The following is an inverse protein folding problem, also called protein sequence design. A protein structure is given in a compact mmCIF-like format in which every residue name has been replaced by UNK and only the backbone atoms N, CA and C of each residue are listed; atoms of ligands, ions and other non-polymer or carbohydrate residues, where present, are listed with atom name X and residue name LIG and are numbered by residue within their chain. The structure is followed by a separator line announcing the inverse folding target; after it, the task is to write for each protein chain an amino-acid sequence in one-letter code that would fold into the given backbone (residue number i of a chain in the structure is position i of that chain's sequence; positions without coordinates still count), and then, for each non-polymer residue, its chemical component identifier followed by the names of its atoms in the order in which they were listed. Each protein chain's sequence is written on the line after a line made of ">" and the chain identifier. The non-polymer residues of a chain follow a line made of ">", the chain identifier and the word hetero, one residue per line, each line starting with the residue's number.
data_IF_453324421562
#
_entry.id   IF_453324421562
#
_cell.length_a   1.000
_cell.length_b   1.000
_cell.length_c   1.000
_cell.angle_alpha   90.00
_cell.angle_beta   90.00
_cell.angle_gamma   90.00
#
_symmetry.space_group_name_H-M   'P 1'
#
loop_
_entity.id
_entity.type
_entity.pdbx_description
1 polymer ?
#
# COMPACT_ATOMS: atom_id res chain seq x y z
N UNK A 1 -11.07 -27.05 27.45
CA UNK A 1 -10.12 -27.44 28.20
C UNK A 1 -8.93 -28.04 28.53
N UNK A 2 -8.16 -26.98 27.90
CA UNK A 2 -6.43 -27.36 27.51
C UNK A 2 -5.81 -25.82 27.71
N UNK A 3 -6.23 -25.08 28.56
CA UNK A 3 -5.79 -23.83 28.58
C UNK A 3 -5.10 -23.82 30.10
N UNK A 4 -5.39 -24.62 31.16
CA UNK A 4 -5.27 -24.63 32.00
C UNK A 4 -3.92 -25.17 32.55
N UNK A 5 -3.28 -26.19 31.54
CA UNK A 5 -2.94 -27.00 32.20
C UNK A 5 -0.83 -26.40 32.03
N UNK A 6 -0.84 -25.54 31.19
CA UNK A 6 0.66 -24.88 31.31
C UNK A 6 0.72 -24.01 31.97
N UNK A 7 -0.22 -23.48 33.16
CA UNK A 7 0.26 -22.63 34.25
C UNK A 7 0.89 -22.88 35.16
N UNK A 8 1.51 -24.35 35.64
CA UNK A 8 1.96 -24.66 36.62
C UNK A 8 3.85 -25.07 36.35
N UNK A 9 3.83 -25.06 35.18
CA UNK A 9 5.19 -25.52 35.07
C UNK A 9 6.17 -24.85 34.50
N UNK A 10 5.75 -23.08 34.61
CA UNK A 10 6.91 -22.11 35.01
C UNK A 10 7.60 -21.56 36.36
N UNK A 11 6.64 -22.63 37.59
CA UNK A 11 7.27 -22.38 38.52
C UNK A 11 8.67 -23.04 39.23
N UNK A 12 9.00 -24.08 38.10
CA UNK A 12 9.99 -24.96 39.12
C UNK A 12 11.69 -25.22 38.37
N UNK A 13 12.05 -24.35 38.14
CA UNK A 13 13.09 -24.42 38.02
C UNK A 13 14.08 -22.98 38.62
N UNK A 14 14.99 -22.93 39.53
CA UNK A 14 15.54 -21.91 40.17
C UNK A 14 17.08 -21.29 38.94
N UNK A 15 16.76 -20.05 38.87
CA UNK A 15 17.91 -18.92 38.70
C UNK A 15 19.26 -19.30 38.51
N UNK A 16 19.71 -20.21 38.16
CA UNK A 16 21.52 -20.29 37.68
C UNK A 16 21.91 -20.78 36.58
N UNK A 17 20.48 -20.74 35.13
CA UNK A 17 20.67 -21.70 34.19
C UNK A 17 20.57 -20.38 32.94
N UNK A 18 20.62 -19.07 33.33
CA UNK A 18 20.13 -17.92 32.79
C UNK A 18 21.39 -17.36 32.20
N UNK A 19 22.78 -17.88 32.05
CA UNK A 19 23.67 -16.79 31.24
C UNK A 19 24.54 -17.62 30.09
N UNK A 20 23.99 -19.62 30.05
CA UNK A 20 24.31 -20.12 29.21
C UNK A 20 23.89 -20.21 27.99
N UNK A 21 22.18 -19.82 27.85
CA UNK A 21 21.15 -20.57 26.72
C UNK A 21 21.12 -19.10 25.88
N UNK A 22 22.12 -17.73 25.94
CA UNK A 22 21.68 -16.40 24.88
C UNK A 22 22.57 -16.83 23.84
N UNK A 23 23.40 -17.78 23.47
CA UNK A 23 24.40 -18.14 22.64
C UNK A 23 24.23 -19.16 21.50
N UNK A 24 23.36 -20.00 22.51
CA UNK A 24 22.91 -21.27 20.78
C UNK A 24 22.08 -20.52 20.24
N UNK A 25 20.14 -20.05 20.84
CA UNK A 25 19.03 -19.67 20.85
C UNK A 25 19.65 -18.82 19.65
N UNK A 26 20.42 -17.86 19.15
CA UNK A 26 20.74 -17.19 18.11
C UNK A 26 20.99 -18.10 16.40
N UNK A 27 21.20 -19.25 16.70
CA UNK A 27 22.45 -19.77 15.63
C UNK A 27 20.96 -20.20 14.78
N UNK A 28 19.59 -20.90 15.81
CA UNK A 28 18.37 -21.75 14.71
C UNK A 28 17.60 -21.02 14.64
N UNK A 29 17.42 -19.45 14.78
CA UNK A 29 15.99 -18.75 14.58
C UNK A 29 16.43 -18.25 13.44
N UNK A 30 18.01 -17.95 12.64
CA UNK A 30 17.76 -17.39 11.10
C UNK A 30 17.41 -17.93 10.12
N UNK A 31 16.57 -19.12 10.04
CA UNK A 31 15.98 -19.66 9.27
C UNK A 31 14.18 -19.36 9.13
N UNK A 32 13.66 -19.19 10.36
CA UNK A 32 12.49 -18.72 10.51
C UNK A 32 12.03 -17.24 9.63
N UNK A 33 12.92 -16.46 9.89
CA UNK A 33 13.43 -15.32 9.26
C UNK A 33 13.38 -15.23 7.96
N UNK A 34 13.48 -16.47 7.25
CA UNK A 34 13.46 -16.45 5.29
C UNK A 34 11.80 -16.63 5.28
N UNK A 35 11.06 -17.45 5.95
CA UNK A 35 9.41 -18.30 5.13
C UNK A 35 8.67 -17.04 5.28
N UNK A 36 8.55 -15.47 5.75
CA UNK A 36 7.49 -14.55 5.36
C UNK A 36 8.47 -13.83 4.58
N UNK A 37 9.39 -13.71 3.75
CA UNK A 37 9.88 -12.78 2.86
C UNK A 37 9.80 -13.34 1.56
N UNK A 38 10.01 -15.15 1.47
CA UNK A 38 9.10 -15.35 0.41
C UNK A 38 7.80 -15.14 0.19
N UNK A 39 6.67 -15.22 0.82
CA UNK A 39 5.74 -14.34 0.66
C UNK A 39 5.56 -13.55 0.62
N UNK A 40 5.92 -12.66 1.05
CA UNK A 40 6.10 -11.05 0.33
C UNK A 40 6.56 -11.06 -0.95
N UNK A 41 7.62 -11.60 -1.39
CA UNK A 41 7.98 -11.69 -2.68
C UNK A 41 6.58 -12.21 -3.84
N UNK A 42 5.95 -13.44 -3.05
CA UNK A 42 4.93 -13.93 -3.83
C UNK A 42 3.70 -12.90 -4.13
N UNK A 43 3.64 -11.86 -3.17
CA UNK A 43 2.65 -10.71 -2.91
C UNK A 43 3.00 -9.44 -4.23
N UNK A 44 4.15 -9.23 -3.87
CA UNK A 44 5.10 -8.27 -5.06
C UNK A 44 5.06 -8.87 -6.22
N UNK A 45 4.93 -10.15 -6.55
CA UNK A 45 5.09 -10.10 -7.68
C UNK A 45 3.70 -10.67 -8.34
N UNK A 46 2.83 -10.85 -7.75
CA UNK A 46 1.47 -10.57 -8.07
C UNK A 46 1.11 -9.65 -8.62
N UNK A 47 1.32 -8.72 -7.22
CA UNK A 47 0.78 -6.97 -8.02
C UNK A 47 1.77 -6.54 -9.14
N UNK A 48 2.91 -6.57 -9.41
CA UNK A 48 3.64 -6.59 -10.41
C UNK A 48 3.08 -7.33 -11.66
N UNK A 49 2.24 -8.40 -11.54
CA UNK A 49 1.31 -9.49 -12.73
C UNK A 49 0.41 -7.98 -12.71
N UNK A 50 -0.22 -7.71 -12.16
CA UNK A 50 -1.49 -6.64 -12.74
C UNK A 50 -0.84 -5.95 -13.00
N UNK A 51 0.10 -4.94 -12.91
CA UNK A 51 0.47 -3.58 -12.91
C UNK A 51 1.31 -4.25 -14.89
N UNK A 52 1.37 -5.27 -15.30
CA UNK A 52 1.86 -5.37 -16.55
C UNK A 52 0.36 -5.90 -16.98
N UNK A 53 -0.58 -6.33 -16.76
CA UNK A 53 -1.95 -6.67 -17.54
C UNK A 53 -2.03 -5.26 -17.64
N UNK A 54 -2.74 -4.51 -16.79
CA UNK A 54 -3.11 -2.99 -16.81
C UNK A 54 -2.23 -2.19 -17.87
N UNK A 55 -0.72 -2.75 -18.03
CA UNK A 55 -0.29 -2.06 -18.60
C UNK A 55 -0.86 -2.05 -20.70
N UNK A 56 -0.71 -4.18 -20.65
CA UNK A 56 -0.84 -4.76 -22.18
C UNK A 56 -2.57 -3.92 -22.16
N UNK A 57 -3.47 -3.83 -21.52
CA UNK A 57 -4.91 -3.64 -21.38
C UNK A 57 -4.54 -1.97 -21.57
N UNK A 58 -3.80 -1.46 -21.06
CA UNK A 58 -4.16 0.45 -21.39
C UNK A 58 -3.55 0.70 -23.10
N UNK A 59 -2.54 -0.43 -23.28
CA UNK A 59 -1.93 -0.56 -24.98
C UNK A 59 -2.91 -0.69 -25.91
N UNK A 60 -3.31 -1.68 -25.74
CA UNK A 60 -4.48 -2.69 -26.44
C UNK A 60 -6.07 -1.70 -26.85
N UNK A 61 -6.60 -1.06 -25.35
CA UNK A 61 -7.43 -0.17 -25.65
C UNK A 61 -6.75 1.37 -25.97
N UNK A 62 -5.79 2.04 -26.41
CA UNK A 62 -5.49 3.07 -26.32
C UNK A 62 -5.89 3.87 -25.34
N UNK A 63 -5.89 3.84 -23.72
CA UNK A 63 -6.36 4.57 -23.42
C UNK A 63 -4.53 5.80 -22.60
N UNK A 64 -5.55 6.91 -22.41
CA UNK A 64 -4.41 8.17 -22.24
C UNK A 64 -3.93 8.55 -21.17
N UNK A 65 -3.97 6.74 -20.03
CA UNK A 65 -3.12 6.26 -18.46
C UNK A 65 -2.15 5.79 -18.43
N UNK A 66 -1.08 6.14 -17.54
CA UNK A 66 -0.12 5.06 -17.56
C UNK A 66 -0.91 3.46 -17.38
N UNK A 67 -0.32 2.73 -17.68
CA UNK A 67 -0.69 1.30 -17.47
C UNK A 67 -1.01 0.76 -15.66
N UNK A 68 -0.04 1.21 -14.87
CA UNK A 68 -0.04 1.35 -13.54
C UNK A 68 -1.51 1.57 -12.61
N UNK A 69 -1.41 2.48 -13.36
CA UNK A 69 -3.21 3.26 -13.14
C UNK A 69 -4.65 2.00 -13.29
N UNK A 70 -4.60 1.86 -14.34
CA UNK A 70 -5.06 0.48 -14.81
C UNK A 70 -5.40 -0.63 -13.88
N UNK A 71 -3.89 -0.63 -13.69
CA UNK A 71 -3.51 -2.11 -12.68
C UNK A 71 -4.33 -2.02 -11.72
N UNK A 72 -3.80 -1.04 -10.82
CA UNK A 72 -4.32 -1.10 -9.36
C UNK A 72 -5.93 -0.81 -9.58
N UNK A 73 -6.65 -0.64 -10.44
CA UNK A 73 -8.19 -0.85 -10.98
C UNK A 73 -8.51 -1.84 -11.42
N UNK A 74 -7.42 -3.17 -11.86
CA UNK A 74 -7.72 -4.10 -11.67
C UNK A 74 -7.70 -5.25 -10.77
N UNK A 75 -6.50 -4.65 -9.92
CA UNK A 75 -6.77 -5.12 -8.41
C UNK A 75 -7.78 -4.80 -8.00
N UNK A 76 -8.06 -3.70 -7.39
CA UNK A 76 -9.34 -3.44 -6.88
C UNK A 76 -10.53 -3.91 -7.50
N UNK A 77 -10.92 -4.31 -8.57
CA UNK A 77 -11.99 -4.65 -9.59
C UNK A 77 -11.84 -6.82 -8.99
N UNK A 78 -10.79 -7.15 -8.84
CA UNK A 78 -10.77 -8.76 -8.32
C UNK A 78 -10.68 -8.44 -7.14
N UNK A 79 -10.67 -7.34 -6.19
CA UNK A 79 -11.13 -7.80 -4.83
C UNK A 79 -12.38 -7.42 -4.66
N UNK A 80 -12.70 -6.68 -4.97
CA UNK A 80 -14.45 -6.76 -5.34
C UNK A 80 -14.95 -7.67 -5.82
N UNK A 81 -14.99 -8.60 -6.89
CA UNK A 81 -15.15 -9.85 -7.61
C UNK A 81 -14.89 -10.89 -6.09
N UNK A 82 -13.91 -10.67 -5.34
CA UNK A 82 -13.37 -11.92 -4.78
C UNK A 82 -12.52 -13.02 -4.97
N UNK A 83 -12.13 -12.34 -6.07
CA UNK A 83 -11.06 -13.16 -6.66
C UNK A 83 -9.71 -13.33 -6.54
N UNK A 84 -9.56 -12.27 -5.54
CA UNK A 84 -8.13 -12.20 -4.82
C UNK A 84 -8.74 -11.48 -3.20
N UNK A 85 -7.93 -12.12 -2.34
CA UNK A 85 -8.23 -11.75 -1.30
C UNK A 85 -7.47 -10.92 -0.23
N UNK A 86 -7.78 -10.27 0.06
CA UNK A 86 -6.46 -8.79 0.69
C UNK A 86 -5.18 -9.50 1.33
N UNK A 87 -5.75 -10.23 1.98
CA UNK A 87 -4.46 -10.93 2.91
C UNK A 87 -3.17 -11.31 2.27
N UNK A 88 -3.35 -11.51 0.89
CA UNK A 88 -2.42 -11.92 -0.24
C UNK A 88 -1.66 -10.72 -1.10
N UNK A 89 -2.33 -9.29 -0.95
CA UNK A 89 -1.37 -8.35 -1.61
C UNK A 89 -0.86 -7.45 -0.59
N UNK A 90 -1.48 -7.70 0.89
CA UNK A 90 -1.23 -6.60 2.38
C UNK A 90 0.19 -6.22 2.42
N UNK A 91 0.50 -7.40 2.17
CA UNK A 91 1.79 -7.31 3.28
C UNK A 91 3.01 -6.81 2.32
N UNK A 92 2.67 -7.52 0.90
CA UNK A 92 3.51 -7.31 -0.20
C UNK A 92 3.22 -5.61 -0.47
N UNK A 93 2.16 -4.99 -0.51
CA UNK A 93 1.71 -3.68 -0.78
C UNK A 93 2.13 -2.70 0.18
N UNK A 94 2.13 -2.89 1.44
CA UNK A 94 3.05 -2.09 2.68
C UNK A 94 4.26 -2.61 2.43
N UNK A 95 5.23 -3.29 1.64
CA UNK A 95 6.66 -3.38 2.21
C UNK A 95 6.83 -2.07 0.64
N UNK A 96 6.19 -2.60 -0.25
CA UNK A 96 6.55 -1.84 -1.43
C UNK A 96 6.22 0.17 -0.66
N UNK A 97 4.96 0.17 -0.24
CA UNK A 97 4.85 1.57 0.25
C UNK A 97 6.05 2.09 1.67
N UNK A 98 6.05 1.19 2.16
CA UNK A 98 7.18 1.48 3.03
C UNK A 98 9.42 1.93 2.44
N UNK A 99 9.05 1.46 0.97
CA UNK A 99 10.30 2.05 0.36
C UNK A 99 9.73 2.52 -1.10
N UNK A 100 8.66 3.29 -0.83
CA UNK A 100 8.29 4.38 -2.18
C UNK A 100 9.03 5.39 -2.18
N UNK A 101 9.59 6.13 -1.04
CA UNK A 101 10.81 7.11 -1.30
C UNK A 101 12.33 6.81 -1.76
N UNK A 102 12.56 5.28 -1.96
CA UNK A 102 13.46 4.75 -2.76
C UNK A 102 13.39 4.57 -4.27
N UNK A 103 11.80 4.65 -4.56
CA UNK A 103 11.96 4.32 -5.77
C UNK A 103 11.20 5.90 -6.68
N UNK A 104 10.98 6.81 -5.38
CA UNK A 104 10.54 8.18 -6.34
C UNK A 104 12.61 8.74 -6.25
N UNK A 105 13.44 8.66 -5.87
CA UNK A 105 14.73 9.10 -5.56
C UNK A 105 15.72 9.19 -7.42
N UNK A 106 15.57 7.96 -7.78
CA UNK A 106 15.81 7.97 -9.78
C UNK A 106 15.13 9.19 -10.53
N UNK A 107 14.06 8.47 -10.07
CA UNK A 107 13.34 9.92 -11.35
C UNK A 107 13.52 11.00 -10.79
N UNK A 108 13.61 11.52 -9.50
CA UNK A 108 13.43 13.07 -9.17
C UNK A 108 15.46 13.47 -9.28
N UNK A 109 16.15 12.35 -9.16
CA UNK A 109 17.16 13.05 -9.99
C UNK A 109 17.17 12.94 -11.02
N UNK A 110 17.13 12.46 -12.34
CA UNK A 110 16.80 12.30 -13.32
C UNK A 110 16.38 13.80 -13.98
N UNK A 111 15.40 14.55 -13.24
CA UNK A 111 14.74 15.66 -13.37
C UNK A 111 15.54 16.63 -13.31
N UNK A 112 16.65 16.70 -12.33
CA UNK A 112 17.60 17.62 -12.04
C UNK A 112 18.75 17.92 -12.97
N UNK A 113 18.89 16.91 -13.56
CA UNK A 113 19.69 16.61 -15.13
C UNK A 113 18.82 18.13 -16.01
N UNK A 114 17.96 18.52 -15.89
CA UNK A 114 17.41 19.28 -16.78
C UNK A 114 17.66 20.81 -16.00
N UNK A 115 18.16 20.85 -15.92
CA UNK A 115 18.44 22.62 -15.09
C UNK A 115 18.02 24.01 -16.37
N UNK A 116 18.54 23.72 -18.07
CA UNK A 116 17.76 24.84 -18.57
C UNK A 116 16.73 25.31 -18.63
N UNK A 117 15.33 24.16 -18.46
CA UNK A 117 14.09 24.27 -18.41
C UNK A 117 13.44 25.03 -17.21
N UNK A 118 14.38 24.34 -16.08
CA UNK A 118 14.11 25.24 -14.90
C UNK A 118 14.06 26.46 -14.36
N UNK A 119 15.62 27.21 -15.30
CA UNK A 119 16.19 28.48 -14.92
C UNK A 119 15.08 29.47 -15.81
N UNK A 120 14.67 29.03 -16.88
CA UNK A 120 13.67 30.06 -17.83
C UNK A 120 12.24 30.09 -17.24
N UNK A 121 11.67 28.90 -17.36
CA UNK A 121 10.19 28.86 -16.67
C UNK A 121 9.89 28.57 -15.06
N UNK A 122 10.68 27.76 -14.27
CA UNK A 122 10.69 27.53 -13.00
C UNK A 122 9.73 28.12 -12.54
N UNK A 123 9.45 29.51 -12.00
CA UNK A 123 8.25 30.34 -11.49
C UNK A 123 7.10 30.04 -12.19
N UNK A 124 6.79 29.57 -13.51
CA UNK A 124 5.31 29.02 -14.13
C UNK A 124 5.49 28.11 -13.77
N UNK A 125 6.13 27.16 -13.41
CA UNK A 125 5.89 25.63 -13.09
C UNK A 125 5.55 25.76 -11.50
N UNK A 126 6.02 26.14 -10.72
CA UNK A 126 5.45 26.58 -9.16
C UNK A 126 3.96 27.13 -9.07
N UNK A 127 3.84 27.99 -9.85
CA UNK A 127 2.73 28.78 -9.98
C UNK A 127 1.34 27.42 -10.69
N UNK A 128 1.71 26.80 -11.70
CA UNK A 128 0.46 25.87 -11.75
C UNK A 128 0.33 24.64 -11.08
N UNK A 129 1.82 24.15 -10.54
CA UNK A 129 1.18 22.86 -9.45
C UNK A 129 0.40 23.59 -8.29
N UNK A 130 1.07 24.68 -7.81
CA UNK A 130 0.23 25.39 -6.91
C UNK A 130 -1.15 24.98 -7.00
N UNK A 131 -1.48 26.02 -8.07
CA UNK A 131 -3.12 26.33 -8.18
C UNK A 131 -3.69 25.18 -8.79
N UNK A 132 -3.23 23.68 -9.46
CA UNK A 132 -3.65 23.12 -9.89
C UNK A 132 -3.83 21.72 -8.40
N UNK A 133 -3.10 21.66 -7.64
CA UNK A 133 -3.39 21.22 -6.27
C UNK A 133 -4.26 22.06 -5.77
N UNK A 134 -4.38 23.15 -5.65
CA UNK A 134 -5.73 24.09 -4.90
C UNK A 134 -6.69 23.20 -5.56
N UNK A 135 -7.19 23.43 -7.06
CA UNK A 135 -7.90 23.18 -8.04
C UNK A 135 -8.45 21.38 -7.65
N UNK A 136 -7.79 20.76 -7.51
CA UNK A 136 -7.91 19.09 -7.60
C UNK A 136 -8.64 19.39 -5.99
N UNK A 137 -8.27 19.72 -4.85
CA UNK A 137 -8.73 19.80 -3.52
C UNK A 137 -9.66 20.00 -3.75
N UNK A 138 -10.56 21.41 -4.20
CA UNK A 138 -11.75 22.02 -3.88
C UNK A 138 -12.43 20.95 -4.63
N UNK A 139 -12.34 20.38 -6.11
CA UNK A 139 -12.78 19.72 -7.01
C UNK A 139 -13.15 18.34 -6.22
N UNK A 140 -12.12 17.89 -5.88
CA UNK A 140 -12.95 16.57 -5.24
C UNK A 140 -13.32 16.73 -3.83
N UNK A 141 -13.39 18.07 -2.73
CA UNK A 141 -14.18 18.09 -1.68
C UNK A 141 -15.14 18.27 -2.27
N UNK A 142 -15.49 19.34 -3.41
CA UNK A 142 -17.08 19.75 -3.50
C UNK A 142 -17.70 18.34 -4.12
N UNK A 143 -16.97 17.36 -5.11
CA UNK A 143 -17.77 16.40 -5.42
C UNK A 143 -17.79 15.40 -3.77
N UNK A 144 -17.23 15.32 -2.86
CA UNK A 144 -17.57 14.20 -1.65
C UNK A 144 -18.27 15.03 -0.63
N UNK A 145 -18.57 16.66 -1.03
CA UNK A 145 -19.78 16.76 -0.40
C UNK A 145 -21.15 17.06 -1.36
N UNK A 146 -21.13 17.33 -2.43
CA UNK A 146 -22.53 16.56 -3.07
C UNK A 146 -22.68 15.55 -2.87
N UNK A 147 -21.98 14.41 -2.91
CA UNK A 147 -22.09 12.83 -2.59
C UNK A 147 -23.00 12.92 -1.44
N UNK A 148 -22.37 13.27 -0.50
CA UNK A 148 -22.17 13.37 0.74
C UNK A 148 -24.12 14.30 1.23
N UNK A 149 -24.30 15.21 1.27
CA UNK A 149 -25.63 15.70 0.98
C UNK A 149 -26.84 15.00 0.12
N UNK A 150 -26.35 14.46 -0.57
CA UNK A 150 -27.51 13.44 -1.44
C UNK A 150 -27.47 12.13 -0.17
N UNK A 151 -26.97 11.60 -0.02
CA UNK A 151 -26.66 10.66 1.26
C UNK A 151 -27.44 11.14 2.68
N UNK A 152 -27.41 12.59 3.33
CA UNK A 152 -27.68 12.28 4.31
C UNK A 152 -29.09 12.69 4.42
N UNK A 153 -30.01 13.21 2.96
CA UNK A 153 -31.52 13.34 3.09
C UNK A 153 -31.90 12.03 2.66
N UNK A 154 -31.34 10.81 2.58
CA UNK A 154 -32.00 9.45 2.92
C UNK A 154 -31.81 9.15 3.93
N UNK A 155 -30.95 9.08 5.03
CA UNK A 155 -30.62 8.53 6.44
C UNK A 155 -31.59 9.13 6.90
N UNK A 156 -32.48 10.97 7.24
CA UNK A 156 -33.27 11.25 7.59
C UNK A 156 -34.51 11.16 7.24
N UNK A 157 -34.58 9.96 6.49
CA UNK A 157 -35.96 9.59 5.41
C UNK A 157 -36.43 8.39 6.04
N UNK A 158 -35.16 7.60 6.41
CA UNK A 158 -35.27 5.67 6.88
C UNK A 158 -35.59 5.59 8.55
N UNK A 159 -35.03 7.02 8.97
CA UNK A 159 -35.49 7.22 10.91
C UNK A 159 -36.62 8.30 10.92
N UNK A 160 -37.16 8.71 9.71
CA UNK A 160 -38.72 8.86 9.55
C UNK A 160 -40.21 7.85 9.27
N UNK A 161 -39.52 6.58 9.11
CA UNK A 161 -40.55 5.79 8.57
C UNK A 161 -40.54 4.51 9.32
N UNK A 162 -39.26 4.34 10.17
CA UNK A 162 -39.69 3.17 11.50
C UNK A 162 -40.37 3.90 12.40
#
# INVERSE_FOLDING_TARGET
>A
MKAIRYMYFTYLIPGSILMEQEGVFRMTQGWKVLQPLTRTISQIALLFGFAYFGSLLSKVLHLPVPGSIVGIALVFAALHLGWVRLEWIEQGADYLLSKLLLFFVPPAVGILEYKEMFTMSGSRYVLIIIVSTFAVMASTGLVAEFIGKRRGTKAEKEDAAA
#
